data_IF_823983899834
#
_entry.id   IF_823983899834
#
_cell.length_a   1.000
_cell.length_b   1.000
_cell.length_c   1.000
_cell.angle_alpha   90.00
_cell.angle_beta   90.00
_cell.angle_gamma   90.00
#
_symmetry.space_group_name_H-M   'P 1'
#
loop_
_entity.id
_entity.type
_entity.pdbx_description
1 polymer ?
#
# COMPACT_ATOMS: atom_id res chain seq x y z
N UNK A 1 -28.33 -0.95 12.47
CA UNK A 1 -27.83 0.51 12.44
C UNK A 1 -27.64 0.54 10.64
N UNK A 2 -28.09 1.70 10.50
CA UNK A 2 -27.79 1.97 8.59
C UNK A 2 -26.45 2.47 9.07
N UNK A 3 -25.62 2.25 7.88
CA UNK A 3 -24.46 2.81 7.55
C UNK A 3 -24.16 3.92 7.03
N UNK A 4 -24.66 5.14 7.53
CA UNK A 4 -24.78 6.42 7.21
C UNK A 4 -23.59 7.04 6.76
N UNK A 5 -22.67 6.16 5.43
CA UNK A 5 -21.67 6.70 5.07
C UNK A 5 -21.25 6.88 3.81
N UNK A 6 -20.27 7.15 3.24
CA UNK A 6 -20.31 7.89 1.55
C UNK A 6 -19.39 6.14 0.97
N UNK A 7 -19.51 5.58 0.14
CA UNK A 7 -18.81 4.40 -0.52
C UNK A 7 -17.84 5.33 -1.71
N UNK A 8 -16.90 4.91 -1.37
CA UNK A 8 -15.61 4.86 -2.41
C UNK A 8 -16.52 4.46 -3.90
N UNK A 9 -17.03 3.63 -4.59
CA UNK A 9 -17.73 3.90 -5.41
C UNK A 9 -18.61 5.12 -5.82
N UNK A 10 -19.18 5.62 -4.77
CA UNK A 10 -19.74 6.64 -5.11
C UNK A 10 -19.13 8.14 -5.39
N UNK A 11 -17.87 8.19 -4.60
CA UNK A 11 -16.84 9.20 -4.42
C UNK A 11 -16.64 8.99 -6.08
N UNK A 12 -16.08 7.23 -6.33
CA UNK A 12 -15.16 7.36 -8.04
C UNK A 12 -16.60 8.01 -8.73
N UNK A 13 -17.91 7.63 -8.61
CA UNK A 13 -18.73 8.31 -9.70
C UNK A 13 -19.09 9.53 -10.06
N UNK A 14 -19.35 10.51 -8.77
CA UNK A 14 -19.01 12.00 -8.68
C UNK A 14 -18.06 12.37 -9.44
N UNK A 15 -16.56 11.25 -9.45
CA UNK A 15 -15.49 12.54 -10.24
C UNK A 15 -15.29 11.76 -11.27
N UNK A 16 -15.99 10.89 -12.44
CA UNK A 16 -16.51 10.83 -13.22
C UNK A 16 -17.62 12.09 -14.18
N UNK A 17 -18.30 12.50 -13.34
CA UNK A 17 -19.26 13.11 -13.89
C UNK A 17 -18.40 14.25 -14.72
N UNK A 18 -19.32 14.66 -15.25
CA UNK A 18 -18.92 15.82 -16.35
C UNK A 18 -19.70 17.85 -15.79
N UNK A 19 -18.44 18.46 -15.81
CA UNK A 19 -18.73 19.78 -15.02
C UNK A 19 -19.83 20.24 -15.32
N UNK A 20 -20.81 20.98 -15.16
CA UNK A 20 -22.22 20.98 -15.18
C UNK A 20 -21.97 23.10 -14.49
N UNK A 21 -23.67 23.88 -14.98
CA UNK A 21 -23.69 25.05 -15.12
C UNK A 21 -23.79 25.54 -13.28
N UNK A 22 -23.76 24.41 -12.37
CA UNK A 22 -24.03 24.38 -10.73
C UNK A 22 -22.59 24.76 -10.27
N UNK A 23 -22.14 25.93 -9.64
CA UNK A 23 -20.71 25.70 -8.96
C UNK A 23 -20.77 24.61 -7.72
N UNK A 24 -21.44 24.29 -6.90
CA UNK A 24 -21.59 23.78 -6.04
C UNK A 24 -21.57 21.95 -6.53
N UNK A 25 -21.98 21.87 -7.38
CA UNK A 25 -21.99 20.49 -7.92
C UNK A 25 -20.47 20.19 -8.65
N UNK A 26 -19.94 21.71 -9.08
CA UNK A 26 -18.43 21.61 -9.65
C UNK A 26 -17.50 21.57 -8.98
N UNK A 27 -17.92 21.94 -7.43
CA UNK A 27 -16.80 21.97 -6.48
C UNK A 27 -16.78 20.37 -5.41
N UNK A 28 -17.85 19.89 -5.73
CA UNK A 28 -17.90 18.24 -5.37
C UNK A 28 -17.60 17.40 -6.27
N UNK A 29 -17.52 17.45 -7.44
CA UNK A 29 -16.67 16.79 -9.00
C UNK A 29 -14.85 16.83 -8.64
N UNK A 30 -14.75 18.48 -8.53
CA UNK A 30 -13.26 18.75 -8.51
C UNK A 30 -12.83 17.74 -6.92
N UNK A 31 -13.79 17.96 -5.46
CA UNK A 31 -13.13 17.75 -4.32
C UNK A 31 -12.97 15.86 -4.67
N UNK A 32 -14.15 15.52 -5.45
CA UNK A 32 -14.16 14.24 -5.45
C UNK A 32 -12.89 13.47 -6.86
N UNK A 33 -12.54 14.45 -7.44
CA UNK A 33 -11.35 13.71 -8.49
C UNK A 33 -10.17 14.15 -7.57
N UNK A 34 -10.10 15.10 -6.81
CA UNK A 34 -8.49 15.33 -6.21
C UNK A 34 -8.64 14.17 -5.29
N UNK A 35 -9.48 13.62 -4.52
CA UNK A 35 -9.54 12.54 -3.01
C UNK A 35 -9.32 11.28 -3.83
N UNK A 36 -10.07 11.02 -4.99
CA UNK A 36 -9.75 9.58 -5.80
C UNK A 36 -8.02 9.51 -6.23
N UNK A 37 -7.12 10.31 -6.91
CA UNK A 37 -6.25 11.01 -7.11
C UNK A 37 -5.15 10.34 -5.53
N UNK A 38 -5.51 10.73 -4.34
CA UNK A 38 -4.74 10.40 -3.24
C UNK A 38 -4.83 9.22 -2.65
N UNK A 39 -4.61 7.86 -3.07
CA UNK A 39 -4.71 6.67 -2.69
C UNK A 39 -4.03 6.26 -1.07
N UNK A 40 -3.24 7.15 -0.31
CA UNK A 40 -2.96 7.18 0.86
C UNK A 40 -4.39 7.78 1.90
N UNK A 41 -4.68 9.06 1.01
CA UNK A 41 -6.01 9.44 1.98
C UNK A 41 -7.18 8.86 1.74
N UNK A 42 -7.54 8.29 0.56
CA UNK A 42 -8.31 7.15 0.77
C UNK A 42 -8.30 6.33 1.29
N UNK A 43 -6.98 5.56 1.50
CA UNK A 43 -7.35 4.28 2.85
C UNK A 43 -6.94 4.84 4.03
N UNK A 44 -6.72 6.36 4.46
CA UNK A 44 -7.23 6.60 5.84
C UNK A 44 -8.54 6.88 6.31
N UNK A 45 -9.52 7.41 5.18
CA UNK A 45 -10.40 8.28 5.26
C UNK A 45 -12.01 7.16 5.40
N UNK A 46 -11.58 5.95 5.02
CA UNK A 46 -11.96 4.75 4.78
C UNK A 46 -12.42 4.03 6.13
N UNK A 47 -13.79 3.30 6.61
CA UNK A 47 -13.68 2.36 7.30
C UNK A 47 -13.52 0.91 7.24
N UNK A 48 -13.35 0.13 8.08
CA UNK A 48 -13.08 -1.31 7.84
C UNK A 48 -14.24 -1.49 6.94
N UNK A 49 -15.69 -1.12 7.04
CA UNK A 49 -16.29 -1.59 5.66
C UNK A 49 -16.57 -0.90 4.08
N UNK A 50 -15.60 0.14 4.21
CA UNK A 50 -15.35 0.60 2.78
C UNK A 50 -16.04 1.56 2.78
N UNK A 51 -16.64 2.40 3.79
CA UNK A 51 -17.54 3.60 3.83
C UNK A 51 -16.43 5.03 4.36
N UNK A 52 -16.94 6.00 4.30
CA UNK A 52 -16.42 7.53 4.71
C UNK A 52 -17.51 7.81 5.24
N UNK A 53 -17.20 7.91 6.93
CA UNK A 53 -17.85 8.32 7.65
C UNK A 53 -17.55 9.32 8.66
N UNK A 54 -18.09 10.06 9.91
CA UNK A 54 -17.75 10.93 10.88
C UNK A 54 -16.47 10.52 11.42
N UNK A 55 -16.44 9.08 11.87
CA UNK A 55 -15.67 8.90 12.40
C UNK A 55 -14.46 8.16 12.10
N UNK A 56 -14.82 7.67 10.77
CA UNK A 56 -13.26 7.50 9.90
C UNK A 56 -12.42 8.77 9.80
N UNK A 57 -13.08 9.75 9.17
CA UNK A 57 -12.64 11.13 9.12
C UNK A 57 -11.75 11.42 10.08
N UNK A 58 -12.71 11.37 11.32
CA UNK A 58 -12.06 11.74 12.74
C UNK A 58 -10.67 10.96 13.34
N UNK A 59 -10.73 9.31 12.63
CA UNK A 59 -9.88 8.73 12.70
C UNK A 59 -8.78 9.11 11.79
N UNK A 60 -8.64 9.34 10.52
CA UNK A 60 -7.97 10.03 9.70
C UNK A 60 -6.79 11.43 9.99
N UNK A 61 -7.62 11.97 10.62
CA UNK A 61 -6.65 13.53 11.07
C UNK A 61 -5.58 13.31 11.67
N UNK A 62 -5.03 12.26 12.62
CA UNK A 62 -3.90 12.32 12.81
C UNK A 62 -3.24 11.36 12.03
N UNK A 63 -3.67 10.80 11.22
CA UNK A 63 -2.94 9.41 10.44
C UNK A 63 -2.10 10.13 9.05
N UNK A 64 -3.11 11.30 8.76
CA UNK A 64 -3.12 12.01 7.69
C UNK A 64 -1.39 13.18 7.37
N UNK A 65 -0.25 12.47 7.66
CA UNK A 65 0.69 13.65 7.03
C UNK A 65 1.36 13.27 5.82
N UNK A 66 1.39 14.42 5.48
CA UNK A 66 2.12 14.99 3.90
C UNK A 66 1.03 14.46 2.00
N UNK A 67 -0.49 14.79 3.09
CA UNK A 67 -1.56 14.28 1.84
C UNK A 67 -1.61 15.49 0.37
N UNK A 68 -0.04 16.22 0.19
CA UNK A 68 0.23 16.94 -0.36
C UNK A 68 -0.39 16.57 -2.00
N UNK A 69 -0.65 17.00 -2.73
CA UNK A 69 -0.84 17.05 -4.06
C UNK A 69 -0.33 16.07 -4.97
N UNK A 70 -1.45 15.11 -5.45
CA UNK A 70 0.26 14.29 -6.19
C UNK A 70 0.76 14.73 -7.02
N UNK A 71 0.51 16.39 -7.85
CA UNK A 71 1.17 16.57 -9.03
C UNK A 71 2.18 17.84 -8.25
N UNK A 72 2.49 17.85 -6.90
CA UNK A 72 3.03 18.50 -6.14
C UNK A 72 4.25 17.87 -6.22
N UNK A 73 5.29 17.91 -6.88
CA UNK A 73 7.18 17.72 -6.94
C UNK A 73 7.23 16.67 -5.68
N UNK A 74 6.96 15.37 -5.69
CA UNK A 74 7.33 14.69 -5.05
C UNK A 74 8.76 13.60 -4.90
N UNK A 75 9.99 13.54 -4.44
CA UNK A 75 10.76 12.81 -4.72
C UNK A 75 10.56 11.38 -4.48
N UNK A 76 9.35 11.19 -4.04
CA UNK A 76 8.67 9.42 -3.67
C UNK A 76 7.92 9.16 -5.13
N UNK A 77 8.67 8.17 -5.82
CA UNK A 77 8.11 7.67 -7.21
C UNK A 77 7.08 7.13 -7.43
N UNK A 78 6.68 6.57 -5.55
CA UNK A 78 5.00 6.10 -5.54
C UNK A 78 3.83 7.10 -5.02
N UNK A 79 4.38 8.20 -4.58
CA UNK A 79 2.84 9.36 -4.31
C UNK A 79 2.08 9.11 -4.78
N UNK A 80 2.17 9.24 -6.17
CA UNK A 80 0.81 9.31 -6.94
C UNK A 80 0.45 8.22 -7.77
N UNK A 81 0.79 6.89 -7.15
CA UNK A 81 0.80 5.23 -7.63
C UNK A 81 -0.52 5.16 -7.10
N UNK A 82 -1.47 3.94 -7.56
CA UNK A 82 -2.41 4.00 -7.31
C UNK A 82 -2.19 2.63 -7.07
N UNK A 83 -2.96 1.73 -5.75
CA UNK A 83 -2.59 0.65 -5.29
C UNK A 83 -2.40 -0.56 -6.10
N UNK A 84 -2.61 -0.25 -7.35
CA UNK A 84 -2.54 -1.79 -8.15
C UNK A 84 -1.04 -1.61 -8.89
N UNK A 85 -0.80 -0.03 -9.31
CA UNK A 85 0.63 0.08 -9.72
C UNK A 85 1.59 -0.16 -8.33
N UNK A 86 1.59 0.17 -7.13
CA UNK A 86 2.38 -0.25 -6.36
C UNK A 86 2.09 -1.44 -5.77
N UNK A 87 1.43 -2.56 -5.58
CA UNK A 87 1.26 -3.69 -6.07
C UNK A 87 2.20 -4.41 -7.17
N UNK A 88 2.09 -3.87 -8.11
CA UNK A 88 2.84 -4.48 -9.41
C UNK A 88 4.16 -4.22 -8.70
N UNK A 89 4.26 -3.03 -8.72
CA UNK A 89 6.03 -2.99 -8.18
C UNK A 89 6.78 -3.58 -7.19
N UNK A 90 5.54 -4.05 -6.02
CA UNK A 90 6.00 -4.70 -5.02
C UNK A 90 5.96 -6.02 -5.14
N UNK A 91 5.38 -6.65 -6.41
CA UNK A 91 5.27 -8.02 -6.89
C UNK A 91 6.68 -8.12 -7.59
N UNK A 92 7.15 -6.98 -8.26
CA UNK A 92 8.31 -7.35 -9.06
C UNK A 92 9.40 -7.20 -8.71
N UNK A 93 9.93 -6.60 -7.07
CA UNK A 93 10.72 -6.82 -6.24
C UNK A 93 10.49 -7.74 -5.21
N UNK A 94 9.85 -8.89 -5.15
CA UNK A 94 8.83 -9.85 -4.13
C UNK A 94 10.44 -10.56 -4.17
N UNK A 95 10.95 -11.15 -4.83
CA UNK A 95 12.12 -12.44 -4.90
C UNK A 95 13.18 -11.41 -4.15
N UNK A 96 13.36 -10.63 -4.17
CA UNK A 96 14.63 -9.65 -3.09
C UNK A 96 14.29 -9.58 -1.77
N UNK A 97 13.19 -9.48 -1.66
CA UNK A 97 12.58 -9.32 -0.34
C UNK A 97 11.85 -10.52 0.15
N UNK A 98 12.16 -11.65 -0.49
CA UNK A 98 11.34 -12.51 -0.08
C UNK A 98 11.85 -13.32 1.44
N UNK A 99 11.86 -14.21 2.24
CA UNK A 99 12.66 -14.77 3.23
C UNK A 99 12.83 -16.46 2.07
N UNK A 100 13.73 -16.77 1.64
CA UNK A 100 13.95 -17.83 1.33
C UNK A 100 13.59 -18.69 2.03
N UNK A 101 13.86 -19.12 3.53
CA UNK A 101 13.67 -19.76 4.23
C UNK A 101 12.35 -20.43 4.23
N UNK A 102 11.63 -19.62 4.65
CA UNK A 102 10.37 -19.84 3.74
C UNK A 102 9.48 -20.48 3.34
N UNK A 103 10.07 -20.24 1.95
CA UNK A 103 9.34 -20.51 0.63
C UNK A 103 8.90 -22.53 1.10
N UNK A 104 8.27 -22.28 0.24
CA UNK A 104 6.91 -23.49 0.43
C UNK A 104 7.03 -24.33 -0.92
N UNK A 105 7.82 -25.38 -1.37
CA UNK A 105 7.76 -25.72 -2.80
C UNK A 105 6.62 -27.35 -2.24
N UNK A 106 5.32 -26.78 -3.23
CA UNK A 106 4.30 -28.23 -3.65
C UNK A 106 4.58 -28.50 -4.54
N UNK A 107 4.24 -29.98 -4.82
CA UNK A 107 4.45 -30.89 -6.33
C UNK A 107 4.39 -30.04 -7.75
N UNK A 108 3.27 -28.47 -7.73
CA UNK A 108 3.37 -27.84 -8.59
C UNK A 108 3.90 -26.41 -8.82
N UNK A 109 3.73 -25.44 -7.41
CA UNK A 109 3.96 -24.05 -7.09
C UNK A 109 5.11 -23.84 -6.06
N UNK A 110 6.05 -22.82 -6.20
CA UNK A 110 7.02 -22.30 -5.51
C UNK A 110 6.25 -21.29 -4.67
N UNK A 111 5.81 -21.36 -3.18
CA UNK A 111 5.02 -20.35 -2.74
C UNK A 111 6.47 -19.32 -2.04
N UNK A 112 6.74 -18.00 -2.41
CA UNK A 112 7.35 -17.35 -1.64
C UNK A 112 6.53 -16.25 -0.38
N UNK A 113 7.61 -16.08 0.56
CA UNK A 113 6.83 -15.02 1.58
C UNK A 113 7.93 -14.00 2.02
N UNK A 114 7.07 -13.05 2.51
CA UNK A 114 7.47 -11.52 2.65
C UNK A 114 7.05 -11.49 4.03
N UNK A 115 8.01 -10.81 5.06
CA UNK A 115 7.18 -10.66 6.62
C UNK A 115 6.54 -9.06 6.19
N UNK A 116 5.47 -8.38 7.15
CA UNK A 116 5.57 -7.46 7.24
C UNK A 116 6.68 -6.51 7.75
N UNK A 117 6.74 -6.84 8.96
CA UNK A 117 7.83 -6.45 9.84
C UNK A 117 8.65 -5.92 9.08
N UNK A 118 9.62 -6.99 8.19
CA UNK A 118 10.48 -6.65 7.06
C UNK A 118 10.19 -5.00 6.03
N UNK A 119 9.00 -4.80 5.62
CA UNK A 119 8.72 -4.09 4.69
C UNK A 119 8.72 -2.46 5.52
N UNK A 120 8.22 -2.86 7.00
CA UNK A 120 8.55 -1.84 8.30
C UNK A 120 9.78 -1.32 8.29
N UNK A 121 10.31 -2.16 8.72
CA UNK A 121 12.33 -2.17 8.64
C UNK A 121 12.77 -1.22 7.30
N UNK A 122 12.38 -1.92 6.37
CA UNK A 122 12.63 -1.24 5.18
C UNK A 122 12.50 0.15 4.99
N UNK A 123 10.38 0.71 5.55
CA UNK A 123 10.65 2.06 4.93
C UNK A 123 10.93 3.18 6.11
N UNK A 124 11.84 2.62 7.37
CA UNK A 124 12.48 3.52 8.22
C UNK A 124 13.86 3.72 6.98
N UNK A 125 14.38 3.45 6.40
CA UNK A 125 15.82 3.52 5.49
C UNK A 125 16.63 3.66 6.42
N UNK A 126 17.17 2.34 6.72
CA UNK A 126 17.87 2.09 7.72
C UNK A 126 19.06 2.20 7.31
N UNK A 127 20.68 2.65 7.96
CA UNK A 127 22.01 2.23 7.18
C UNK A 127 22.43 1.15 6.95
N UNK A 128 23.61 0.49 6.32
CA UNK A 128 24.39 -0.73 6.22
C UNK A 128 25.18 -0.77 7.50
N UNK A 129 24.90 -1.57 8.33
CA UNK A 129 26.09 -2.09 9.58
C UNK A 129 26.78 -2.95 9.42
N UNK A 130 27.62 -2.80 9.65
CA UNK A 130 29.14 -4.32 9.91
C UNK A 130 28.29 -5.01 10.41
N UNK A 131 29.43 -5.72 10.86
CA UNK A 131 29.39 -7.53 12.10
C UNK A 131 29.51 -7.19 13.01
N UNK A 132 29.80 -5.61 13.85
CA UNK A 132 29.75 -5.73 15.04
C UNK A 132 28.70 -4.03 15.49
N UNK A 133 27.68 -4.04 14.02
CA UNK A 133 26.64 -3.12 14.11
C UNK A 133 27.15 -1.78 13.71
N UNK A 134 28.54 -1.00 13.43
CA UNK A 134 28.67 -0.02 13.19
C UNK A 134 28.39 0.30 11.96
N UNK A 135 27.32 1.83 11.67
CA UNK A 135 27.35 2.28 10.02
C UNK A 135 28.36 2.10 9.13
N UNK A 136 28.18 1.37 8.32
CA UNK A 136 29.71 1.47 7.14
C UNK A 136 28.97 2.94 6.40
N UNK A 137 30.22 3.64 6.51
CA UNK A 137 30.11 5.27 5.76
C UNK A 137 30.40 4.84 4.24
N UNK A 138 30.03 5.70 3.35
CA UNK A 138 30.46 5.47 2.07
C UNK A 138 31.68 6.51 2.14
N UNK A 139 32.84 5.77 1.32
CA UNK A 139 34.50 6.68 1.67
C UNK A 139 34.43 7.69 0.35
N UNK A 140 33.26 7.84 -0.36
CA UNK A 140 33.37 9.00 -1.59
C UNK A 140 32.87 10.08 -0.45
N UNK A 141 31.80 9.57 0.04
CA UNK A 141 30.48 10.90 0.50
C UNK A 141 31.11 10.91 1.88
N UNK A 142 31.48 10.23 3.02
CA UNK A 142 31.43 10.15 4.28
C UNK A 142 30.03 9.97 5.21
N UNK A 143 28.91 10.01 3.88
CA UNK A 143 27.52 9.74 4.14
C UNK A 143 27.50 8.13 4.97
N UNK A 144 26.22 7.87 5.73
CA UNK A 144 25.57 6.49 5.99
C UNK A 144 25.58 5.85 4.60
N UNK A 145 25.99 4.79 4.35
CA UNK A 145 25.68 4.05 3.59
C UNK A 145 24.63 3.12 3.73
N UNK A 146 23.05 3.26 2.84
CA UNK A 146 22.02 2.68 2.78
C UNK A 146 21.89 1.23 2.46
N UNK A 147 21.39 0.87 3.46
CA UNK A 147 20.70 -0.64 3.39
C UNK A 147 20.19 -1.59 2.21
N UNK A 148 19.32 -0.46 1.83
CA UNK A 148 18.27 -0.94 0.41
C UNK A 148 18.30 0.23 -0.16
N UNK A 149 17.68 0.10 -1.66
CA UNK A 149 17.85 1.39 -2.63
C UNK A 149 16.67 2.28 -2.32
N UNK A 150 16.56 3.47 -2.76
CA UNK A 150 15.68 4.16 -2.79
C UNK A 150 14.41 3.53 -2.84
N UNK A 151 14.09 3.56 -4.02
CA UNK A 151 13.18 2.56 -4.62
C UNK A 151 12.54 1.88 -3.64
N UNK A 152 13.45 0.63 -3.03
CA UNK A 152 12.72 -0.43 -2.34
C UNK A 152 12.26 0.66 -0.84
N UNK A 153 12.83 1.27 -0.23
CA UNK A 153 12.87 2.15 0.63
C UNK A 153 11.16 3.08 0.60
N UNK A 154 11.00 4.14 -0.59
CA UNK A 154 9.67 4.31 -0.82
C UNK A 154 8.46 3.30 -1.05
N UNK A 155 8.66 2.34 -1.61
CA UNK A 155 8.08 1.14 -2.13
C UNK A 155 7.40 1.05 -0.79
N UNK A 156 8.42 0.40 0.00
CA UNK A 156 7.78 -0.38 1.15
C UNK A 156 7.42 0.68 2.59
N UNK A 157 7.67 1.78 2.00
CA UNK A 157 6.81 3.28 2.80
C UNK A 157 5.38 3.27 2.68
N UNK A 158 5.33 3.51 1.07
CA UNK A 158 3.96 3.26 0.84
C UNK A 158 3.09 2.16 0.83
N UNK A 159 3.59 1.00 1.19
CA UNK A 159 2.65 0.24 1.68
C UNK A 159 2.30 0.48 2.99
N UNK A 160 3.40 0.47 4.06
CA UNK A 160 3.42 0.72 5.28
C UNK A 160 2.47 1.67 5.50
N UNK A 161 2.51 2.92 4.89
CA UNK A 161 1.23 4.24 5.12
C UNK A 161 -0.13 3.72 4.36
N UNK A 162 0.01 2.36 3.87
CA UNK A 162 -1.88 2.08 3.36
C UNK A 162 -2.03 0.98 3.93
N UNK A 163 -2.46 0.92 5.80
CA UNK A 163 -2.51 0.21 6.44
C UNK A 163 -3.85 -0.74 5.91
N UNK A 164 -4.81 -0.38 5.26
CA UNK A 164 -6.07 -1.40 4.60
C UNK A 164 -5.56 -1.56 3.21
N UNK A 165 -4.74 -1.33 2.00
CA UNK A 165 -4.25 -2.37 1.34
C UNK A 165 -3.27 -3.23 1.91
N UNK A 166 -2.08 -2.99 2.84
CA UNK A 166 -2.14 -4.16 3.27
C UNK A 166 -2.42 -5.23 3.95
N UNK A 167 -3.50 -4.94 4.32
CA UNK A 167 -4.59 -5.87 5.56
C UNK A 167 -5.33 -6.34 4.33
N UNK A 168 -5.44 -5.78 3.10
CA UNK A 168 -6.30 -6.57 1.78
C UNK A 168 -5.33 -7.97 0.97
N UNK A 169 -4.14 -7.34 1.17
CA UNK A 169 -3.24 -8.18 0.61
C UNK A 169 -2.63 -9.27 1.62
N UNK A 170 -3.01 -9.35 2.77
CA UNK A 170 -2.60 -10.24 3.84
C UNK A 170 -4.05 -11.29 4.00
N UNK A 171 -5.25 -10.72 3.88
CA UNK A 171 -6.61 -10.98 3.65
C UNK A 171 -6.85 -12.40 2.09
N UNK A 172 -6.33 -11.64 1.53
CA UNK A 172 -6.18 -13.18 -0.05
C UNK A 172 -6.35 -14.70 0.96
N UNK A 173 -5.35 -14.20 1.31
CA UNK A 173 -4.51 -15.71 1.94
C UNK A 173 -5.76 -16.60 2.55
N UNK A 174 -6.64 -16.05 3.42
CA UNK A 174 -8.14 -16.32 4.04
C UNK A 174 -8.72 -16.89 3.26
N UNK A 175 -9.43 -16.43 2.45
CA UNK A 175 -10.69 -16.69 1.54
C UNK A 175 -10.15 -18.20 0.31
N UNK A 176 -8.74 -17.89 -0.27
CA UNK A 176 -8.80 -19.25 -1.10
C UNK A 176 -8.56 -20.67 -0.38
N UNK A 177 -7.27 -20.16 0.98
CA UNK A 177 -6.84 -21.32 1.78
C UNK A 177 -7.88 -21.91 2.89
N UNK A 178 -8.82 -21.18 2.94
CA UNK A 178 -9.92 -21.67 4.26
C UNK A 178 -10.47 -23.00 3.54
N UNK A 179 -10.36 -23.57 2.17
CA UNK A 179 -11.04 -25.02 1.55
C UNK A 179 -9.85 -25.63 1.48
N UNK A 180 -8.25 -25.38 2.25
CA UNK A 180 -7.65 -26.09 2.01
C UNK A 180 -7.03 -26.04 3.38
N UNK A 181 -7.43 -26.03 4.42
CA UNK A 181 -6.52 -25.94 5.51
C UNK A 181 -5.33 -25.59 6.28
N UNK A 182 -4.74 -24.24 5.56
CA UNK A 182 -4.02 -23.77 5.92
C UNK A 182 -3.67 -22.99 7.20
N UNK A 183 -2.81 -23.22 7.99
CA UNK A 183 -2.04 -21.82 9.29
C UNK A 183 -1.92 -20.93 8.68
N UNK A 184 -2.49 -19.82 9.09
CA UNK A 184 -2.83 -18.35 8.23
C UNK A 184 -1.10 -17.80 9.04
N UNK A 185 -0.75 -17.99 8.42
CA UNK A 185 1.08 -16.89 8.95
C UNK A 185 0.36 -15.96 9.21
N UNK A 186 0.04 -15.12 10.35
CA UNK A 186 -0.19 -13.81 10.75
C UNK A 186 1.06 -12.49 10.40
N UNK A 187 0.72 -12.12 9.77
CA UNK A 187 2.22 -10.74 9.40
C UNK A 187 2.75 -11.49 8.18
N UNK A 188 2.44 -11.90 7.44
CA UNK A 188 3.23 -12.86 6.17
C UNK A 188 2.11 -12.02 4.63
N UNK A 189 3.05 -11.78 4.17
CA UNK A 189 2.53 -11.92 2.31
C UNK A 189 2.92 -12.75 1.57
N UNK A 190 2.55 -13.42 0.95
CA UNK A 190 2.38 -14.61 -0.15
C UNK A 190 2.36 -14.43 -1.54
N UNK A 191 3.87 -14.81 -2.43
CA UNK A 191 3.76 -14.08 -4.04
C UNK A 191 2.24 -14.99 -4.50
N UNK A 192 1.85 -15.68 -4.04
CA UNK A 192 0.50 -16.17 -4.78
C UNK A 192 -0.61 -15.12 -4.23
N UNK A 193 -0.96 -14.65 -3.18
CA UNK A 193 -2.36 -13.76 -2.91
C UNK A 193 -1.71 -12.48 -3.32
N UNK A 194 -0.45 -12.10 -3.71
CA UNK A 194 0.11 -11.19 -4.61
C UNK A 194 -0.92 -11.05 -5.40
N UNK A 195 -0.35 -12.19 -6.29
CA UNK A 195 -0.66 -12.32 -7.75
C UNK A 195 -2.16 -12.53 -7.99
N UNK A 196 -3.04 -13.55 -7.40
CA UNK A 196 -4.61 -13.19 -6.93
C UNK A 196 -5.21 -11.58 -6.54
N UNK A 197 -4.48 -10.97 -5.65
CA UNK A 197 -4.72 -9.57 -5.63
C UNK A 197 -5.48 -8.90 -6.87
N UNK A 198 -3.89 -9.12 -7.42
CA UNK A 198 -3.49 -8.06 -8.82
C UNK A 198 -4.82 -8.48 -10.17
N UNK A 199 -4.92 -10.00 -9.95
CA UNK A 199 -5.90 -10.64 -10.38
C UNK A 199 -7.49 -9.78 -10.61
N UNK A 200 -7.91 -9.82 -9.10
CA UNK A 200 -9.29 -9.38 -8.94
C UNK A 200 -8.97 -8.29 -9.23
N UNK A 201 -8.05 -6.81 -8.92
CA UNK A 201 -7.83 -5.99 -8.96
C UNK A 201 -7.42 -5.17 -11.11
N UNK A 202 -7.14 -5.83 -11.54
CA UNK A 202 -7.07 -5.28 -13.18
C UNK A 202 -7.91 -4.08 -13.60
N UNK A 203 -7.50 -2.87 -13.90
CA UNK A 203 -8.67 -2.44 -14.40
C UNK A 203 -8.97 -2.78 -15.63
N UNK A 204 -10.56 -2.81 -15.88
CA UNK A 204 -11.07 -3.31 -16.93
C UNK A 204 -10.52 -2.49 -17.93
#
# INVERSE_FOLDING_TARGET
MKNEGLKLSSLRRIASEKMTDTPARNNAILLARALVQRPRLIDAILDEEGFITRQSLSKAVPAVFGNSDPNAFSSDPFHAKTNVELVQAFRAAFDELRDRSRDRTNFFEQVGYVQIERLVSISKDPDETDTQGTVIRDPATGLPKKMYSEQLVYMSKNLVDRPRLLNSLARIHSGWRRIYGSRNQKGWLSSKDLDGWLENNKPL
#
